data_IF_968113758375
#
_entry.id   IF_968113758375
#
_cell.length_a   1.000
_cell.length_b   1.000
_cell.length_c   1.000
_cell.angle_alpha   90.00
_cell.angle_beta   90.00
_cell.angle_gamma   90.00
#
_symmetry.space_group_name_H-M   'P 1'
#
loop_
_entity.id
_entity.type
_entity.pdbx_description
1 polymer ?
#
# COMPACT_ATOMS: atom_id res chain seq x y z
N UNK A 1 -9.95 -54.98 -18.85
CA UNK A 1 -8.99 -54.10 -19.90
C UNK A 1 -9.59 -54.13 -21.13
N UNK A 2 -9.53 -52.41 -21.08
CA UNK A 2 -10.21 -52.53 -23.03
C UNK A 2 -8.78 -52.12 -22.97
N UNK A 3 -9.01 -52.56 -24.92
CA UNK A 3 -7.61 -52.07 -25.54
C UNK A 3 -8.15 -51.61 -26.46
N UNK A 4 -7.90 -50.04 -26.83
CA UNK A 4 -7.95 -49.15 -27.71
C UNK A 4 -7.12 -48.80 -28.84
N UNK A 5 -7.27 -49.16 -29.60
CA UNK A 5 -6.24 -48.97 -30.96
C UNK A 5 -5.61 -47.75 -31.04
N UNK A 6 -4.50 -47.29 -31.45
CA UNK A 6 -3.98 -45.70 -31.68
C UNK A 6 -4.93 -45.03 -32.84
N UNK A 7 -5.47 -43.77 -33.14
CA UNK A 7 -6.24 -43.86 -34.51
C UNK A 7 -4.94 -43.04 -35.78
N UNK A 8 -4.85 -43.55 -36.83
CA UNK A 8 -3.69 -43.19 -37.25
C UNK A 8 -3.96 -42.17 -38.65
N UNK A 9 -3.47 -41.00 -38.44
CA UNK A 9 -3.38 -39.26 -39.02
C UNK A 9 -3.86 -39.89 -40.76
N UNK A 10 -4.63 -39.24 -41.39
CA UNK A 10 -4.38 -39.23 -43.08
C UNK A 10 -2.98 -38.93 -43.58
N UNK A 11 -2.24 -38.33 -42.53
CA UNK A 11 -1.07 -37.38 -43.10
C UNK A 11 0.23 -38.54 -43.56
N UNK A 12 -0.29 -39.78 -42.86
CA UNK A 12 0.73 -41.04 -42.73
C UNK A 12 0.70 -42.05 -44.34
N UNK A 13 -0.75 -41.83 -44.89
CA UNK A 13 -0.82 -42.41 -46.31
C UNK A 13 0.08 -41.14 -46.93
N UNK A 14 0.00 -40.26 -46.80
CA UNK A 14 0.87 -39.42 -48.28
C UNK A 14 2.21 -39.15 -48.16
N UNK A 15 2.70 -39.52 -47.06
CA UNK A 15 4.63 -39.83 -47.11
C UNK A 15 4.75 -41.18 -48.20
N UNK A 16 3.97 -41.88 -47.85
CA UNK A 16 4.33 -43.30 -48.20
C UNK A 16 4.37 -43.15 -49.82
N UNK A 17 3.43 -42.56 -50.81
CA UNK A 17 3.37 -41.89 -51.58
C UNK A 17 4.16 -41.46 -52.90
N UNK A 18 5.36 -40.92 -52.12
CA UNK A 18 6.26 -40.31 -52.97
C UNK A 18 7.31 -40.78 -52.93
N UNK A 19 8.01 -40.77 -54.28
CA UNK A 19 9.05 -41.67 -55.00
C UNK A 19 10.15 -41.02 -54.09
N UNK A 20 10.88 -42.26 -53.22
CA UNK A 20 12.62 -41.17 -52.62
C UNK A 20 13.42 -40.48 -53.78
N UNK A 21 13.00 -40.76 -54.52
CA UNK A 21 13.80 -39.33 -55.66
C UNK A 21 13.82 -38.47 -55.93
N UNK A 22 12.23 -37.98 -55.53
CA UNK A 22 12.02 -36.54 -55.53
C UNK A 22 12.01 -35.96 -54.33
N UNK A 23 12.02 -37.00 -53.30
CA UNK A 23 12.07 -36.28 -51.73
C UNK A 23 13.79 -36.04 -51.47
N UNK A 24 14.73 -36.64 -51.90
CA UNK A 24 15.49 -36.51 -52.27
C UNK A 24 16.69 -34.56 -53.11
N UNK A 25 16.26 -35.09 -54.06
CA UNK A 25 15.70 -33.45 -55.52
C UNK A 25 15.85 -31.90 -54.30
N UNK A 26 14.29 -32.76 -53.68
CA UNK A 26 13.80 -31.63 -52.60
C UNK A 26 14.27 -31.16 -51.40
N UNK A 27 14.99 -31.70 -50.86
CA UNK A 27 15.99 -31.82 -49.76
C UNK A 27 17.29 -31.25 -50.36
N UNK A 28 17.82 -31.43 -51.22
CA UNK A 28 18.68 -31.01 -52.00
C UNK A 28 18.71 -29.48 -52.74
N UNK A 29 17.73 -29.26 -53.23
CA UNK A 29 16.80 -27.56 -53.42
C UNK A 29 16.67 -26.16 -51.94
N UNK A 30 16.53 -27.33 -50.93
CA UNK A 30 16.07 -26.83 -49.44
C UNK A 30 17.40 -26.81 -49.32
N UNK A 31 18.53 -27.54 -48.75
CA UNK A 31 19.71 -27.49 -48.73
C UNK A 31 20.72 -26.25 -49.23
N UNK A 32 20.49 -25.93 -50.69
CA UNK A 32 21.00 -25.11 -51.20
C UNK A 32 20.10 -23.70 -51.24
N UNK A 33 19.29 -23.65 -50.86
CA UNK A 33 18.12 -22.24 -50.64
C UNK A 33 18.63 -21.60 -48.84
N UNK A 34 18.77 -22.93 -48.06
CA UNK A 34 19.64 -22.42 -46.47
C UNK A 34 21.05 -21.95 -46.63
N UNK A 35 21.89 -22.68 -47.83
CA UNK A 35 23.14 -22.03 -47.36
C UNK A 35 22.93 -20.44 -48.18
N UNK A 36 22.19 -20.48 -49.01
CA UNK A 36 21.85 -19.14 -49.48
C UNK A 36 21.76 -18.00 -48.15
N UNK A 37 20.57 -18.21 -47.91
CA UNK A 37 20.09 -17.70 -46.48
C UNK A 37 21.04 -17.52 -45.52
N UNK A 38 21.92 -18.22 -45.20
CA UNK A 38 23.50 -18.00 -44.28
C UNK A 38 23.83 -17.12 -44.69
N UNK A 39 24.25 -17.44 -46.10
CA UNK A 39 25.44 -16.50 -46.70
C UNK A 39 24.66 -14.65 -46.77
N UNK A 40 23.31 -14.61 -46.99
CA UNK A 40 22.50 -13.62 -47.13
C UNK A 40 22.58 -12.86 -45.19
N UNK A 41 22.67 -13.80 -44.39
CA UNK A 41 22.34 -13.62 -42.91
C UNK A 41 24.27 -13.02 -42.52
N UNK A 42 25.25 -13.92 -43.21
CA UNK A 42 26.40 -12.86 -42.82
C UNK A 42 26.92 -11.48 -43.37
N UNK A 43 26.25 -11.43 -44.88
CA UNK A 43 26.49 -10.08 -45.66
C UNK A 43 25.40 -9.32 -44.75
N UNK A 44 24.59 -9.07 -44.28
CA UNK A 44 23.34 -8.51 -43.88
C UNK A 44 24.02 -8.35 -42.29
N UNK A 45 24.71 -8.69 -42.07
CA UNK A 45 25.60 -8.39 -40.51
C UNK A 45 26.46 -7.37 -40.49
N UNK A 46 27.05 -6.60 -41.90
CA UNK A 46 27.74 -5.83 -41.74
C UNK A 46 27.07 -4.46 -41.39
N UNK A 47 27.38 -4.13 -40.62
CA UNK A 47 27.31 -2.80 -39.61
C UNK A 47 26.39 -1.74 -39.97
N UNK A 48 25.19 -2.11 -40.79
CA UNK A 48 23.97 -1.05 -39.88
C UNK A 48 22.59 -1.62 -39.58
N UNK A 49 22.88 -2.13 -38.35
CA UNK A 49 21.87 -1.93 -37.73
C UNK A 49 20.45 -1.08 -37.75
N UNK A 50 19.53 -1.10 -38.45
CA UNK A 50 18.71 -0.05 -38.53
C UNK A 50 18.41 0.31 -36.98
N UNK A 51 18.73 1.66 -36.53
CA UNK A 51 18.60 2.21 -35.16
C UNK A 51 17.56 2.89 -35.75
N UNK A 52 16.38 2.16 -36.18
CA UNK A 52 15.35 3.67 -35.98
C UNK A 52 15.41 4.22 -34.60
N UNK A 53 14.76 5.38 -34.46
CA UNK A 53 15.44 6.25 -33.40
C UNK A 53 14.75 6.03 -32.23
N UNK A 54 14.70 4.87 -31.80
CA UNK A 54 13.99 4.93 -30.53
C UNK A 54 14.90 4.66 -29.31
N UNK A 55 15.03 5.87 -28.60
CA UNK A 55 15.86 6.13 -27.54
C UNK A 55 16.30 4.30 -26.73
N UNK A 56 17.75 4.25 -26.72
CA UNK A 56 18.13 2.78 -26.18
C UNK A 56 18.35 3.39 -24.75
N UNK A 57 17.96 3.23 -23.74
CA UNK A 57 18.01 3.59 -22.31
C UNK A 57 19.43 2.10 -22.14
N UNK A 58 20.12 2.67 -21.22
CA UNK A 58 21.51 0.96 -20.76
C UNK A 58 20.95 0.29 -20.16
N UNK A 59 20.44 -1.03 -20.29
CA UNK A 59 20.07 -2.21 -19.81
C UNK A 59 21.40 -2.56 -18.20
N UNK A 60 20.56 -1.69 -17.23
CA UNK A 60 21.28 -2.22 -16.08
C UNK A 60 20.49 -3.36 -15.43
N UNK A 61 21.30 -4.13 -14.89
CA UNK A 61 21.17 -5.54 -14.95
C UNK A 61 21.05 -5.11 -12.97
N UNK A 62 19.57 -5.16 -12.63
CA UNK A 62 20.03 -4.86 -10.85
C UNK A 62 19.41 -6.39 -10.46
N UNK A 63 19.68 -6.85 -9.30
CA UNK A 63 19.10 -7.66 -8.94
C UNK A 63 18.18 -7.82 -7.54
N UNK A 64 17.33 -8.94 -7.06
CA UNK A 64 15.82 -8.68 -6.61
C UNK A 64 16.45 -8.05 -5.42
N UNK A 65 15.57 -7.37 -4.86
CA UNK A 65 16.12 -6.63 -4.13
C UNK A 65 16.64 -4.99 -4.10
N UNK A 66 16.87 -5.17 -5.16
CA UNK A 66 17.90 -3.30 -5.15
C UNK A 66 17.09 -2.73 -5.31
N UNK A 67 16.98 -1.49 -4.18
CA UNK A 67 16.43 -0.47 -4.54
C UNK A 67 17.12 0.80 -5.24
N UNK A 68 16.93 2.02 -5.89
CA UNK A 68 17.50 2.83 -6.68
C UNK A 68 16.45 4.31 -6.84
N UNK A 69 16.65 4.97 -6.64
CA UNK A 69 16.22 6.10 -7.06
C UNK A 69 16.35 6.71 -8.57
N UNK A 70 15.31 6.90 -9.37
CA UNK A 70 15.26 7.87 -10.76
C UNK A 70 14.20 8.67 -10.75
N UNK A 71 14.34 10.15 -11.21
CA UNK A 71 13.60 11.30 -11.23
C UNK A 71 12.87 11.79 -10.20
N UNK A 72 13.53 11.18 -8.68
CA UNK A 72 12.91 11.44 -7.21
C UNK A 72 11.89 10.13 -6.79
N UNK A 73 11.95 9.27 -7.53
CA UNK A 73 11.37 8.20 -7.18
C UNK A 73 11.94 7.27 -7.21
N UNK A 74 11.79 6.44 -5.62
CA UNK A 74 12.08 4.99 -5.24
C UNK A 74 11.66 3.70 -5.97
N UNK A 75 12.67 3.22 -6.69
CA UNK A 75 12.44 1.48 -6.95
C UNK A 75 12.98 0.66 -6.79
N UNK A 76 11.97 -0.54 -6.82
CA UNK A 76 12.35 -1.98 -6.10
C UNK A 76 12.28 -2.71 -7.07
N UNK A 77 13.04 -3.99 -7.39
CA UNK A 77 13.13 -5.00 -7.83
C UNK A 77 12.17 -6.26 -7.72
N UNK A 78 11.02 -6.57 -6.98
CA UNK A 78 10.28 -7.56 -6.63
C UNK A 78 10.05 -8.47 -7.39
N UNK A 79 9.72 -9.86 -7.44
CA UNK A 79 9.29 -10.61 -8.03
C UNK A 79 9.73 -10.29 -9.50
N UNK A 80 11.09 -10.47 -10.15
CA UNK A 80 11.38 -10.24 -11.52
C UNK A 80 10.91 -8.58 -12.04
N UNK A 81 9.80 -7.81 -11.44
CA UNK A 81 9.58 -6.52 -11.30
C UNK A 81 9.75 -5.30 -11.60
N UNK A 82 10.29 -4.27 -11.70
CA UNK A 82 10.57 -2.96 -11.14
C UNK A 82 9.52 -2.72 -11.26
N UNK A 83 9.24 -2.62 -9.10
CA UNK A 83 7.59 -1.64 -9.31
C UNK A 83 8.64 -0.12 -8.36
N UNK A 84 7.46 0.51 -8.41
CA UNK A 84 7.90 2.01 -7.71
C UNK A 84 7.73 1.77 -5.90
N UNK A 85 8.26 2.64 -5.26
CA UNK A 85 8.04 2.49 -4.27
C UNK A 85 7.53 3.88 -3.38
N UNK A 86 6.00 3.72 -3.65
CA UNK A 86 5.43 4.85 -2.81
C UNK A 86 5.79 5.24 -1.64
N UNK A 87 5.59 6.31 -1.16
CA UNK A 87 5.85 6.46 0.62
C UNK A 87 4.68 6.06 1.58
N UNK A 88 3.31 5.48 0.40
CA UNK A 88 2.40 5.41 0.81
C UNK A 88 2.08 3.58 0.93
N UNK A 89 3.13 3.17 0.36
CA UNK A 89 2.84 1.49 -0.07
C UNK A 89 3.04 0.92 1.85
N UNK A 90 4.08 1.57 2.70
CA UNK A 90 3.78 1.07 4.13
C UNK A 90 2.44 1.43 5.24
N UNK A 91 1.63 2.24 4.47
CA UNK A 91 0.38 2.70 4.83
C UNK A 91 -0.82 1.64 4.18
N UNK A 92 -0.43 0.87 3.37
CA UNK A 92 -1.30 -0.37 2.43
C UNK A 92 -1.82 -1.13 3.29
N UNK A 93 -3.12 -1.39 3.33
CA UNK A 93 -3.61 -3.07 3.97
C UNK A 93 -3.20 -4.11 2.98
N UNK A 94 -2.66 -4.99 3.76
CA UNK A 94 -1.83 -6.41 3.34
C UNK A 94 -3.21 -6.99 2.89
N UNK A 95 -3.29 -8.11 1.64
CA UNK A 95 -4.17 -8.57 1.27
C UNK A 95 -4.57 -10.09 2.42
N UNK A 96 -3.33 -10.36 3.35
CA UNK A 96 -3.43 -11.39 4.20
C UNK A 96 -2.81 -10.93 5.41
N UNK A 97 -3.68 -11.49 6.73
CA UNK A 97 -3.37 -10.94 7.63
C UNK A 97 -1.71 -11.18 8.52
N UNK A 98 -1.54 -10.23 8.89
CA UNK A 98 0.04 -11.11 9.59
C UNK A 98 -0.21 -12.24 10.80
N UNK A 99 -1.12 -12.69 11.12
CA UNK A 99 -1.09 -13.20 12.33
C UNK A 99 -1.70 -14.40 12.06
N UNK A 100 -2.29 -14.47 11.17
CA UNK A 100 -3.23 -15.88 10.83
C UNK A 100 -3.16 -16.51 9.34
N UNK A 101 -2.53 -15.20 8.54
CA UNK A 101 -1.84 -15.67 6.66
C UNK A 101 -3.78 -15.83 5.79
N UNK A 102 -4.58 -15.54 6.65
CA UNK A 102 -5.99 -15.50 6.15
C UNK A 102 -6.31 -14.33 5.44
N UNK A 103 -7.24 -14.45 4.32
CA UNK A 103 -7.32 -13.44 3.12
C UNK A 103 -8.37 -12.54 4.18
N UNK A 104 -8.13 -11.20 3.95
CA UNK A 104 -8.54 -10.12 4.40
C UNK A 104 -9.98 -9.78 3.80
N UNK A 105 -10.86 -10.22 3.45
CA UNK A 105 -12.27 -10.24 2.54
C UNK A 105 -13.42 -9.25 3.32
N UNK A 106 -13.53 -9.19 4.23
CA UNK A 106 -14.55 -8.94 5.28
C UNK A 106 -14.53 -7.45 5.66
N UNK A 107 -16.07 -7.13 5.30
CA UNK A 107 -15.89 -5.11 5.27
C UNK A 107 -15.15 -3.93 6.61
N UNK A 108 -14.79 -5.22 7.51
CA UNK A 108 -14.61 -5.03 8.77
C UNK A 108 -13.10 -4.74 8.59
N UNK A 109 -12.33 -5.58 8.19
CA UNK A 109 -11.05 -5.90 8.08
C UNK A 109 -9.76 -5.09 7.86
N UNK A 110 -10.17 -3.95 6.80
CA UNK A 110 -9.56 -2.98 6.85
C UNK A 110 -9.58 -2.11 7.82
N UNK A 111 -11.19 -1.36 8.43
CA UNK A 111 -11.14 -0.66 9.49
C UNK A 111 -10.29 -1.43 11.18
N UNK A 112 -10.55 -2.76 11.09
CA UNK A 112 -9.48 -3.35 11.75
C UNK A 112 -8.30 -3.44 11.55
N UNK A 113 -7.74 -3.74 10.93
CA UNK A 113 -6.50 -3.63 10.36
C UNK A 113 -5.29 -2.10 10.67
N UNK A 114 -6.52 -1.02 10.07
CA UNK A 114 -5.53 0.47 10.50
C UNK A 114 -6.06 1.01 11.81
N UNK A 115 -6.93 0.05 12.63
CA UNK A 115 -6.80 0.58 14.14
C UNK A 115 -5.37 -0.16 14.74
N UNK A 116 -5.55 -1.55 14.42
CA UNK A 116 -4.90 -2.50 15.90
C UNK A 116 -4.40 -3.49 14.79
N UNK A 117 -3.58 -3.40 13.67
CA UNK A 117 -2.84 -3.91 12.99
C UNK A 117 -3.24 -5.57 12.33
N UNK A 118 -4.09 -6.21 13.02
CA UNK A 118 -5.13 -7.70 12.69
C UNK A 118 -6.24 -7.26 12.05
N UNK A 119 -6.04 -8.85 11.37
CA UNK A 119 -7.89 -8.86 11.02
C UNK A 119 -8.96 -8.49 12.07
N UNK A 120 -10.02 -8.51 11.51
CA UNK A 120 -11.62 -8.59 12.36
C UNK A 120 -11.55 -9.76 13.52
N UNK A 121 -11.32 -10.78 12.97
CA UNK A 121 -11.43 -12.49 13.24
C UNK A 121 -10.28 -12.76 14.64
N UNK A 122 -9.37 -12.20 13.98
CA UNK A 122 -8.04 -11.74 15.34
C UNK A 122 -8.46 -11.49 16.68
N UNK A 123 -8.78 -9.88 16.37
CA UNK A 123 -9.81 -9.46 17.15
C UNK A 123 -10.22 -9.88 18.08
N UNK A 124 -11.68 -10.65 17.24
CA UNK A 124 -13.33 -11.27 18.12
C UNK A 124 -12.09 -12.60 19.25
N UNK A 125 -11.41 -13.13 18.64
CA UNK A 125 -10.81 -14.51 19.31
C UNK A 125 -10.29 -13.54 20.80
N UNK A 126 -9.13 -12.25 21.09
CA UNK A 126 -8.26 -12.14 21.46
C UNK A 126 -9.10 -11.08 22.43
N UNK A 127 -10.49 -10.46 22.05
CA UNK A 127 -11.49 -10.11 23.08
C UNK A 127 -12.22 -11.42 23.83
N UNK A 128 -12.88 -12.45 23.25
CA UNK A 128 -13.17 -13.69 23.27
C UNK A 128 -12.13 -14.30 24.53
N UNK A 129 -10.85 -14.10 24.68
CA UNK A 129 -10.05 -14.94 25.49
C UNK A 129 -9.77 -13.64 26.77
N UNK A 130 -9.76 -12.69 26.47
CA UNK A 130 -9.84 -11.71 27.48
C UNK A 130 -11.52 -11.58 28.39
N UNK A 131 -12.28 -11.57 27.59
CA UNK A 131 -13.47 -12.00 28.40
C UNK A 131 -13.48 -13.31 28.86
N UNK A 132 -13.13 -14.46 29.10
CA UNK A 132 -13.14 -15.88 29.82
C UNK A 132 -11.92 -15.19 31.00
N UNK A 133 -10.80 -14.48 30.73
CA UNK A 133 -9.73 -14.29 31.62
C UNK A 133 -10.31 -13.29 32.92
N UNK A 134 -11.52 -12.76 32.64
CA UNK A 134 -11.88 -11.39 33.37
C UNK A 134 -11.17 -10.06 33.15
N UNK A 135 -10.13 -10.38 32.63
CA UNK A 135 -9.54 -8.73 32.43
C UNK A 135 -10.26 -7.80 31.16
N UNK A 136 -11.08 -8.20 30.64
CA UNK A 136 -12.17 -7.47 29.63
C UNK A 136 -12.53 -5.72 29.88
N UNK A 137 -13.40 -5.91 31.29
CA UNK A 137 -13.03 -4.81 31.68
C UNK A 137 -12.02 -3.84 32.07
N UNK A 138 -11.02 -4.11 32.26
CA UNK A 138 -10.02 -3.32 33.08
C UNK A 138 -9.24 -2.82 31.54
N UNK A 139 -9.45 -3.53 30.34
CA UNK A 139 -8.64 -3.37 29.13
C UNK A 139 -9.77 -2.09 28.50
N UNK A 140 -11.17 -2.40 29.08
CA UNK A 140 -12.00 -1.55 28.47
C UNK A 140 -11.83 -0.11 29.07
N UNK A 141 -11.33 -0.32 30.64
CA UNK A 141 -11.31 1.36 31.11
C UNK A 141 -10.23 1.84 30.38
N UNK A 142 -8.85 1.41 30.40
CA UNK A 142 -7.93 1.44 29.78
C UNK A 142 -7.50 2.01 28.66
N UNK A 143 -8.34 1.58 27.42
CA UNK A 143 -8.84 1.86 26.63
C UNK A 143 -9.60 3.32 26.52
N UNK A 144 -11.00 3.50 27.16
CA UNK A 144 -12.10 4.96 27.33
C UNK A 144 -10.57 5.98 28.13
N UNK A 145 -10.09 5.39 29.26
CA UNK A 145 -9.12 6.72 29.61
C UNK A 145 -7.99 7.18 28.89
N UNK A 146 -7.67 6.52 27.73
CA UNK A 146 -6.96 6.99 26.97
C UNK A 146 -7.33 7.37 25.46
N UNK A 147 -8.79 7.38 25.71
CA UNK A 147 -9.76 8.40 24.31
C UNK A 147 -9.70 9.73 24.95
N UNK A 148 -10.14 9.57 25.94
CA UNK A 148 -10.76 11.01 27.03
C UNK A 148 -9.55 11.89 27.03
N UNK A 149 -8.51 11.31 27.71
CA UNK A 149 -6.85 12.04 27.77
C UNK A 149 -6.32 12.05 26.25
N UNK A 150 -6.70 12.08 25.28
CA UNK A 150 -6.45 12.62 23.88
C UNK A 150 -7.62 13.56 23.67
N UNK A 151 -8.58 13.12 23.78
CA UNK A 151 -9.48 14.01 23.51
C UNK A 151 -9.76 15.28 24.48
N UNK A 152 -8.83 15.60 25.28
CA UNK A 152 -9.14 16.31 26.40
C UNK A 152 -7.48 17.32 26.05
N UNK A 153 -6.16 16.79 25.46
CA UNK A 153 -5.18 17.10 25.02
C UNK A 153 -5.58 17.92 23.84
N UNK A 154 -5.78 17.40 22.38
CA UNK A 154 -6.53 17.71 21.08
C UNK A 154 -6.89 19.12 21.65
N UNK A 155 -8.34 19.19 22.54
CA UNK A 155 -9.02 20.06 23.51
C UNK A 155 -8.08 21.59 23.65
N UNK A 156 -7.36 20.99 24.39
CA UNK A 156 -6.39 21.86 24.87
C UNK A 156 -5.10 22.61 23.58
N UNK A 157 -4.95 21.83 22.57
CA UNK A 157 -4.14 22.30 21.63
C UNK A 157 -5.08 23.23 20.65
N UNK A 158 -6.07 22.54 20.59
CA UNK A 158 -7.09 23.52 19.90
C UNK A 158 -7.32 25.04 20.38
N UNK A 159 -7.72 25.19 21.89
CA UNK A 159 -8.03 26.21 22.24
C UNK A 159 -6.47 27.33 22.68
N UNK A 160 -5.62 26.46 22.70
CA UNK A 160 -3.96 27.15 22.33
C UNK A 160 -4.21 28.01 20.87
N UNK A 161 -4.62 27.04 20.16
CA UNK A 161 -4.52 28.17 18.83
C UNK A 161 -5.22 29.12 18.52
N UNK A 162 -6.67 28.83 19.04
CA UNK A 162 -7.95 29.42 19.07
C UNK A 162 -7.25 31.15 19.67
N UNK A 163 -6.61 30.87 20.90
CA UNK A 163 -6.55 32.06 22.07
C UNK A 163 -4.85 32.85 20.88
N UNK A 164 -4.40 31.96 20.41
CA UNK A 164 -2.70 32.72 19.60
C UNK A 164 -4.05 33.73 18.46
N UNK A 165 -4.84 33.11 17.60
CA UNK A 165 -5.72 33.29 16.10
C UNK A 165 -6.53 34.48 16.22
N UNK A 166 -7.45 34.60 17.65
CA UNK A 166 -8.30 35.49 17.59
C UNK A 166 -7.98 36.79 17.71
N UNK A 167 -9.19 37.05 16.98
CA UNK A 167 -8.80 38.41 16.18
C UNK A 167 -10.37 38.93 16.37
N UNK A 168 -10.61 40.33 16.10
CA UNK A 168 -11.91 40.98 15.91
C UNK A 168 -13.04 40.25 15.15
N UNK A 169 -14.04 40.23 14.92
CA UNK A 169 -14.66 39.84 14.03
C UNK A 169 -14.87 40.52 12.94
N UNK A 170 -14.54 40.35 11.46
CA UNK A 170 -14.45 41.38 10.62
C UNK A 170 -15.23 40.74 9.49
N UNK A 171 -17.14 41.39 9.11
CA UNK A 171 -17.74 41.18 8.19
C UNK A 171 -17.72 42.03 6.82
N UNK A 172 -16.91 41.11 5.40
CA UNK A 172 -16.70 41.61 4.22
C UNK A 172 -17.84 41.61 3.33
N UNK A 173 -18.25 42.77 3.20
CA UNK A 173 -19.68 42.75 2.29
C UNK A 173 -18.98 42.49 0.81
N UNK A 174 -20.27 42.08 -0.51
CA UNK A 174 -19.41 41.63 -1.39
C UNK A 174 -19.35 43.36 -2.51
N UNK A 175 -19.91 44.75 -2.21
CA UNK A 175 -18.99 46.13 -2.39
C UNK A 175 -17.92 46.34 -2.09
N UNK A 176 -17.38 45.15 -0.83
CA UNK A 176 -15.95 45.57 -0.64
C UNK A 176 -15.53 46.38 0.71
N UNK A 177 -16.59 46.51 1.78
CA UNK A 177 -16.88 47.37 2.93
C UNK A 177 -16.35 46.07 3.45
N UNK A 178 -16.09 46.54 4.81
CA UNK A 178 -15.62 46.08 6.21
C UNK A 178 -16.77 46.41 7.50
N UNK A 179 -17.24 45.32 7.80
CA UNK A 179 -17.82 45.65 9.61
C UNK A 179 -16.74 45.54 10.03
N UNK A 180 -16.28 45.76 11.18
CA UNK A 180 -15.69 45.14 12.49
C UNK A 180 -16.65 45.72 13.63
N UNK A 181 -16.73 44.39 14.53
CA UNK A 181 -17.58 44.14 15.42
C UNK A 181 -16.84 44.86 16.56
N UNK A 182 -17.30 45.74 17.34
CA UNK A 182 -16.36 46.01 18.74
C UNK A 182 -16.70 44.76 19.81
N UNK A 183 -15.59 44.05 20.24
CA UNK A 183 -15.66 42.77 21.12
C UNK A 183 -14.14 43.21 21.88
N UNK A 184 -13.97 42.77 23.19
CA UNK A 184 -13.47 43.20 23.97
C UNK A 184 -12.32 41.44 24.11
N UNK A 185 -11.29 41.73 23.18
CA UNK A 185 -10.65 40.50 22.19
C UNK A 185 -9.63 40.31 24.46
N UNK A 186 -9.59 41.21 25.11
CA UNK A 186 -8.62 40.93 25.80
C UNK A 186 -9.48 39.77 26.69
N UNK A 187 -10.78 40.28 27.13
CA UNK A 187 -11.98 39.43 27.87
C UNK A 187 -11.75 38.13 27.69
N UNK A 188 -11.84 37.96 26.50
CA UNK A 188 -12.26 36.34 25.99
C UNK A 188 -10.83 35.78 25.66
N UNK A 189 -9.56 36.26 25.48
CA UNK A 189 -7.94 35.55 26.03
C UNK A 189 -7.70 35.07 27.19
N UNK A 190 -8.53 36.08 28.17
CA UNK A 190 -9.06 35.41 29.71
C UNK A 190 -9.46 34.06 29.98
N UNK A 191 -10.83 34.62 29.46
CA UNK A 191 -11.95 33.44 29.71
C UNK A 191 -11.33 32.22 28.92
N UNK A 192 -10.39 32.08 27.88
CA UNK A 192 -9.87 30.55 27.25
C UNK A 192 -8.51 30.45 28.17
N UNK A 193 -7.59 31.15 28.80
CA UNK A 193 -6.98 30.72 29.38
C UNK A 193 -7.17 30.37 30.73
N UNK A 194 -8.49 30.56 31.35
CA UNK A 194 -9.11 30.43 32.46
C UNK A 194 -9.66 28.47 31.87
N UNK A 195 -9.76 28.60 31.36
CA UNK A 195 -10.54 26.61 30.81
C UNK A 195 -9.28 26.38 30.32
N UNK A 196 -8.26 26.67 29.89
CA UNK A 196 -7.34 25.99 29.55
C UNK A 196 -6.40 25.36 30.73
N UNK A 197 -6.45 26.35 31.84
CA UNK A 197 -5.81 25.78 32.79
C UNK A 197 -6.83 24.73 33.91
N UNK A 198 -7.97 25.03 33.48
CA UNK A 198 -9.50 24.16 34.10
C UNK A 198 -9.21 22.60 33.41
N UNK A 199 -8.92 22.51 32.20
CA UNK A 199 -8.61 21.39 31.21
C UNK A 199 -7.38 20.93 31.53
N UNK A 200 -6.19 21.58 31.99
CA UNK A 200 -4.75 21.05 32.26
C UNK A 200 -5.10 20.48 34.05
N UNK A 201 -6.04 21.06 34.66
CA UNK A 201 -5.83 20.31 36.34
C UNK A 201 -7.03 18.95 35.50
N UNK A 202 -8.00 19.26 35.17
CA UNK A 202 -8.93 17.44 34.88
C UNK A 202 -7.91 16.51 34.08
N UNK A 203 -7.06 17.14 32.75
CA UNK A 203 -5.90 16.50 32.52
C UNK A 203 -5.26 15.66 34.25
N UNK A 204 -4.68 16.35 34.64
CA UNK A 204 -3.64 16.08 35.65
C UNK A 204 -4.55 14.42 36.45
N UNK A 205 -5.54 15.06 36.46
CA UNK A 205 -6.87 14.18 37.46
C UNK A 205 -6.32 12.56 36.65
N UNK A 206 -7.17 12.71 35.55
CA UNK A 206 -7.31 11.33 35.04
C UNK A 206 -6.14 10.48 34.35
N UNK A 207 -5.00 11.27 34.63
CA UNK A 207 -3.63 10.47 34.15
C UNK A 207 -3.57 9.94 35.72
N UNK A 208 -3.65 10.25 36.83
CA UNK A 208 -3.60 9.93 38.26
C UNK A 208 -4.60 8.99 38.17
N UNK A 209 -5.79 9.09 37.91
CA UNK A 209 -6.92 7.75 37.44
C UNK A 209 -6.40 6.93 37.01
N UNK A 210 -5.60 7.16 35.61
CA UNK A 210 -5.39 5.66 34.94
C UNK A 210 -4.16 5.04 35.55
N UNK A 211 -3.34 6.12 36.31
CA UNK A 211 -2.05 4.99 37.27
C UNK A 211 -2.58 4.35 37.98
N UNK A 212 -3.63 4.47 38.85
CA UNK A 212 -4.17 3.63 40.28
C UNK A 212 -4.92 2.33 39.66
N UNK A 213 -5.80 2.54 38.21
CA UNK A 213 -6.22 1.74 37.73
C UNK A 213 -5.00 0.33 37.12
N UNK A 214 -4.39 0.92 37.10
CA UNK A 214 -2.75 0.42 36.85
C UNK A 214 -2.10 -0.35 37.59
N UNK A 215 -2.24 -0.05 38.82
CA UNK A 215 -1.77 -0.37 40.27
C UNK A 215 -2.52 -1.57 40.93
N UNK A 216 -3.64 -1.43 40.90
CA UNK A 216 -4.81 -2.28 41.43
C UNK A 216 -4.80 -3.94 40.88
N UNK A 217 -3.49 -4.08 40.11
CA UNK A 217 -3.62 -5.53 39.31
C UNK A 217 -2.04 -5.83 39.85
N UNK A 218 -1.22 -5.03 40.53
CA UNK A 218 0.28 -6.07 40.76
C UNK A 218 0.14 -7.03 42.06
#
# INVERSE_FOLDING_TARGET
MNQFEPWNSPDQKIEDAIPARKTLEVEEGMNAIRGVRERMGTVLKTDQALKVSMYVSEKIERKEGDKWEVDGKLWERKNGVNQSISKLQDAKTPWWCPNCEKIMNTRLDTKFYNKKGKCYNCVIVEETEMRANGTWQTYQRKVLYANVIAKVKDTIVELKDVQRTVSKPQIHFQDGRFEEWNVDINQVKKDLQEEIDRLEGRLQELVDEQNDADLEKL
#
